data_IF_278366638255
#
_entry.id   IF_278366638255
#
_cell.length_a   1.000
_cell.length_b   1.000
_cell.length_c   1.000
_cell.angle_alpha   90.00
_cell.angle_beta   90.00
_cell.angle_gamma   90.00
#
_symmetry.space_group_name_H-M   'P 1'
#
loop_
_entity.id
_entity.type
_entity.pdbx_description
1 polymer ?
#
# COMPACT_ATOMS: atom_id res chain seq x y z
N UNK A 1 -34.52 -47.80 -10.17
CA UNK A 1 -32.89 -47.15 -10.99
C UNK A 1 -33.15 -45.98 -10.87
N UNK A 2 -33.89 -45.03 -11.61
CA UNK A 2 -34.25 -43.72 -11.45
C UNK A 2 -33.78 -42.43 -10.49
N UNK A 3 -34.30 -42.89 -9.20
CA UNK A 3 -33.96 -42.28 -7.96
C UNK A 3 -32.81 -42.07 -7.66
N UNK A 4 -32.06 -42.92 -7.54
CA UNK A 4 -30.37 -42.75 -7.23
C UNK A 4 -29.67 -41.81 -8.24
N UNK A 5 -29.88 -42.00 -9.68
CA UNK A 5 -29.43 -41.48 -10.65
C UNK A 5 -29.97 -40.01 -10.86
N UNK A 6 -30.83 -39.33 -10.26
CA UNK A 6 -31.55 -38.01 -9.82
C UNK A 6 -30.82 -37.72 -8.58
N UNK A 7 -30.84 -38.59 -7.66
CA UNK A 7 -29.98 -37.97 -6.02
C UNK A 7 -29.10 -37.87 -6.54
N UNK A 8 -27.65 -38.27 -7.71
CA UNK A 8 -26.68 -38.16 -8.04
C UNK A 8 -26.15 -36.90 -8.53
N UNK A 9 -27.31 -36.97 -9.64
CA UNK A 9 -27.19 -35.38 -10.14
C UNK A 9 -27.99 -34.29 -9.53
N UNK A 10 -28.20 -34.54 -8.28
CA UNK A 10 -28.40 -33.17 -7.47
C UNK A 10 -27.04 -32.78 -6.58
N UNK A 11 -26.49 -33.61 -6.35
CA UNK A 11 -25.29 -34.08 -5.36
C UNK A 11 -24.22 -33.07 -6.38
N UNK A 12 -24.31 -33.37 -7.53
CA UNK A 12 -22.84 -32.60 -8.61
C UNK A 12 -23.38 -31.41 -8.76
N UNK A 13 -24.56 -30.75 -9.07
CA UNK A 13 -24.98 -29.31 -9.26
C UNK A 13 -24.79 -28.29 -7.64
N UNK A 14 -24.34 -29.09 -6.19
CA UNK A 14 -24.12 -27.98 -5.42
C UNK A 14 -22.72 -27.83 -5.48
N UNK A 15 -21.51 -28.67 -5.59
CA UNK A 15 -20.44 -28.71 -5.51
C UNK A 15 -19.75 -27.87 -6.13
N UNK A 16 -20.17 -27.24 -7.46
CA UNK A 16 -20.09 -26.52 -8.75
C UNK A 16 -19.81 -24.53 -7.96
N UNK A 17 -20.77 -24.63 -6.92
CA UNK A 17 -20.36 -23.11 -6.15
C UNK A 17 -19.39 -23.04 -5.26
N UNK A 18 -18.88 -24.59 -5.09
CA UNK A 18 -17.83 -24.21 -4.22
C UNK A 18 -16.34 -24.16 -4.67
N UNK A 19 -15.89 -23.68 -6.37
CA UNK A 19 -14.89 -23.45 -6.71
C UNK A 19 -14.89 -21.97 -7.31
N UNK A 20 -16.04 -21.23 -7.68
CA UNK A 20 -16.04 -19.96 -8.09
C UNK A 20 -15.69 -18.76 -7.56
N UNK A 21 -14.96 -18.78 -6.25
CA UNK A 21 -14.25 -17.96 -5.80
C UNK A 21 -12.56 -17.63 -5.56
N UNK A 22 -12.16 -17.79 -7.46
CA UNK A 22 -10.55 -17.98 -7.01
C UNK A 22 -10.55 -16.37 -6.28
N UNK A 23 -10.22 -16.40 -4.80
CA UNK A 23 -10.34 -14.79 -4.15
C UNK A 23 -9.55 -13.64 -5.14
N UNK A 24 -9.94 -12.94 -5.26
CA UNK A 24 -9.86 -11.62 -5.96
C UNK A 24 -8.27 -10.96 -5.13
N UNK A 25 -7.22 -10.59 -5.53
CA UNK A 25 -6.26 -9.90 -5.11
C UNK A 25 -5.99 -8.62 -5.35
N UNK A 26 -6.33 -7.96 -4.72
CA UNK A 26 -6.64 -6.37 -4.82
C UNK A 26 -5.18 -5.69 -5.13
N UNK A 27 -4.90 -4.65 -5.96
CA UNK A 27 -3.90 -4.03 -6.52
C UNK A 27 -4.22 -2.72 -6.90
N UNK A 28 -3.13 -1.61 -6.88
CA UNK A 28 -3.29 -0.50 -6.88
C UNK A 28 -4.90 0.24 -7.95
N UNK A 29 -4.58 -0.95 -8.86
CA UNK A 29 -5.77 -0.58 -10.20
C UNK A 29 -7.25 -0.96 -9.65
N UNK A 30 -7.44 -1.91 -8.98
CA UNK A 30 -8.73 -2.47 -7.76
C UNK A 30 -8.98 -0.77 -7.44
N UNK A 31 -8.09 -0.32 -6.75
CA UNK A 31 -8.20 1.22 -5.59
C UNK A 31 -8.52 1.96 -6.26
N UNK A 32 -7.76 2.33 -7.58
CA UNK A 32 -7.79 3.55 -8.21
C UNK A 32 -9.60 3.23 -8.87
N UNK A 33 -9.83 1.64 -9.50
CA UNK A 33 -11.40 2.15 -10.33
C UNK A 33 -12.36 2.33 -8.88
N UNK A 34 -12.29 1.79 -7.72
CA UNK A 34 -12.95 2.56 -6.94
C UNK A 34 -13.67 3.76 -6.57
N UNK A 35 -12.14 4.00 -6.28
CA UNK A 35 -12.32 5.55 -6.15
C UNK A 35 -12.63 6.26 -6.98
N UNK A 36 -12.61 6.45 -8.35
CA UNK A 36 -12.81 7.26 -9.95
C UNK A 36 -14.43 6.55 -9.88
N UNK A 37 -15.20 5.75 -9.33
CA UNK A 37 -16.33 5.02 -9.38
C UNK A 37 -16.76 5.50 -7.99
N UNK A 38 -16.31 6.41 -7.23
CA UNK A 38 -17.42 7.30 -6.20
C UNK A 38 -17.58 6.18 -5.04
N UNK A 39 -16.74 4.75 -5.19
CA UNK A 39 -16.65 3.93 -3.79
C UNK A 39 -16.59 4.71 -2.72
N UNK A 40 -17.38 4.64 -1.57
CA UNK A 40 -16.98 5.70 -0.39
C UNK A 40 -15.64 5.25 -0.03
N UNK A 41 -14.67 6.02 1.22
CA UNK A 41 -13.79 5.82 1.95
C UNK A 41 -13.87 4.92 2.62
N UNK A 42 -14.88 4.45 3.66
CA UNK A 42 -14.93 3.81 4.57
C UNK A 42 -14.96 1.71 3.63
N UNK A 43 -16.15 2.07 3.05
CA UNK A 43 -16.00 0.20 1.81
C UNK A 43 -14.82 -0.06 1.24
N UNK A 44 -14.18 0.99 0.75
CA UNK A 44 -12.64 0.72 0.74
C UNK A 44 -11.65 0.38 1.26
N UNK A 45 -11.36 0.64 2.57
CA UNK A 45 -10.77 0.38 3.45
C UNK A 45 -11.34 -0.97 4.09
N UNK A 46 -12.60 -1.10 4.16
CA UNK A 46 -13.40 -2.23 4.56
C UNK A 46 -13.00 -3.10 3.73
N UNK A 47 -12.54 -3.23 2.53
CA UNK A 47 -12.88 -4.31 0.84
C UNK A 47 -10.97 -4.75 1.75
N UNK A 48 -10.34 -3.73 1.52
CA UNK A 48 -8.85 -3.86 2.00
C UNK A 48 -8.25 -4.76 3.14
N UNK A 49 -9.30 -4.41 4.40
CA UNK A 49 -9.04 -5.22 5.28
C UNK A 49 -9.74 -6.87 5.24
N UNK A 50 -10.53 -7.08 4.14
CA UNK A 50 -11.12 -8.45 4.29
C UNK A 50 -10.69 -8.91 2.87
N UNK A 51 -9.51 -8.66 2.15
CA UNK A 51 -9.15 -9.38 0.90
C UNK A 51 -7.67 -9.48 1.12
N UNK A 52 -7.25 -10.32 0.26
CA UNK A 52 -6.05 -10.69 0.00
C UNK A 52 -5.05 -9.71 -1.01
N UNK A 53 -4.44 -8.93 -0.90
CA UNK A 53 -3.67 -7.73 -1.60
C UNK A 53 -2.54 -7.83 -1.52
N UNK A 54 -2.11 -7.61 -3.33
CA UNK A 54 -0.74 -7.17 -3.22
C UNK A 54 -0.52 -5.45 -3.82
N UNK A 55 -0.44 -4.71 -3.11
CA UNK A 55 -0.10 -3.45 -3.59
C UNK A 55 1.11 -2.97 -4.19
N UNK A 56 1.31 -2.40 -5.41
CA UNK A 56 2.39 -1.63 -5.28
C UNK A 56 2.73 -0.40 -4.46
N UNK A 57 3.72 -0.26 -2.97
CA UNK A 57 3.75 0.75 -2.50
C UNK A 57 4.97 1.18 -2.44
N UNK A 58 5.30 1.11 -3.37
CA UNK A 58 6.73 1.74 -3.53
C UNK A 58 6.36 3.62 -4.22
N UNK A 59 7.56 4.14 -3.41
CA UNK A 59 7.10 5.80 -3.83
C UNK A 59 6.82 5.93 -5.26
N UNK A 60 6.99 5.30 -6.58
CA UNK A 60 6.62 6.03 -7.89
C UNK A 60 5.00 5.49 -7.74
N UNK A 61 4.75 3.67 -7.10
CA UNK A 61 3.47 3.20 -6.60
C UNK A 61 2.48 4.52 -5.80
N UNK A 62 2.94 4.92 -5.27
CA UNK A 62 2.46 5.59 -4.19
C UNK A 62 2.14 7.35 -4.68
N UNK A 63 2.81 7.67 -5.33
CA UNK A 63 3.02 9.42 -6.28
C UNK A 63 1.65 8.44 -7.54
N UNK A 64 1.15 7.70 -7.71
CA UNK A 64 0.65 7.30 -9.13
C UNK A 64 -0.94 7.26 -8.61
N UNK A 65 -0.99 6.88 -7.60
CA UNK A 65 -2.31 6.97 -6.86
C UNK A 65 -2.87 8.45 -5.98
N UNK A 66 -1.53 9.01 -5.52
CA UNK A 66 -1.53 11.02 -5.51
C UNK A 66 -1.95 11.44 -6.50
N UNK A 67 -1.51 11.13 -8.09
CA UNK A 67 -1.68 11.74 -9.16
C UNK A 67 -3.57 11.57 -9.63
N UNK A 68 -3.92 10.44 -9.25
CA UNK A 68 -5.24 10.80 -9.47
C UNK A 68 -6.16 10.47 -7.89
N UNK A 69 -5.52 11.27 -7.05
CA UNK A 69 -6.14 11.76 -5.65
C UNK A 69 -6.64 10.97 -5.27
N UNK A 70 -6.31 9.22 -4.79
CA UNK A 70 -6.65 8.52 -3.48
C UNK A 70 -6.13 9.14 -2.71
N UNK A 71 -7.30 8.99 -1.51
CA UNK A 71 -7.10 9.18 -0.12
C UNK A 71 -5.90 8.87 0.76
N UNK A 72 -4.83 9.86 1.67
CA UNK A 72 -3.88 9.68 2.11
C UNK A 72 -4.32 7.95 3.24
N UNK A 73 -5.21 8.43 3.65
CA UNK A 73 -6.25 7.42 4.35
C UNK A 73 -6.51 5.95 4.05
N UNK A 74 -7.00 5.78 2.83
CA UNK A 74 -7.13 4.73 2.05
C UNK A 74 -5.60 3.68 1.88
N UNK A 75 -4.06 4.87 1.17
CA UNK A 75 -2.93 4.47 1.39
C UNK A 75 -1.97 4.10 2.66
N UNK A 76 -2.37 4.71 3.97
CA UNK A 76 -2.06 4.44 5.26
C UNK A 76 -2.27 2.55 5.50
N UNK A 77 -3.80 2.34 4.68
CA UNK A 77 -4.69 1.17 5.09
C UNK A 77 -3.44 0.40 4.34
N UNK A 78 -3.38 0.49 2.97
CA UNK A 78 -2.97 -0.49 1.77
C UNK A 78 -1.40 -0.58 2.34
N UNK A 79 -0.47 0.27 2.89
CA UNK A 79 0.90 0.21 3.33
C UNK A 79 0.76 -0.92 4.35
N UNK A 80 -0.31 -0.79 5.73
CA UNK A 80 -0.47 -2.07 6.37
C UNK A 80 -0.41 -3.28 5.81
N UNK A 81 -1.77 -3.65 4.40
CA UNK A 81 -1.65 -4.72 4.01
C UNK A 81 -0.51 -5.09 3.43
N UNK A 82 0.18 -4.11 2.81
CA UNK A 82 1.30 -4.55 1.95
C UNK A 82 2.97 -4.21 2.47
N UNK A 83 3.51 -5.00 1.80
CA UNK A 83 5.12 -4.63 2.76
C UNK A 83 5.96 -3.81 1.28
N UNK A 84 5.98 -2.56 1.23
CA UNK A 84 7.17 -1.87 0.15
C UNK A 84 8.12 -3.00 -0.44
N UNK A 85 8.73 -2.83 -1.58
CA UNK A 85 9.61 -4.03 -2.10
C UNK A 85 10.73 -2.48 -1.99
N UNK A 86 11.07 -1.73 -2.54
CA UNK A 86 11.92 -0.71 -2.93
C UNK A 86 12.43 -0.04 -1.43
N UNK A 87 13.88 -0.21 -1.76
CA UNK A 87 14.87 0.78 -0.86
C UNK A 87 14.71 2.09 -0.78
N UNK A 88 14.04 3.03 0.72
CA UNK A 88 14.04 4.22 0.39
C UNK A 88 15.48 4.74 0.91
N UNK A 89 15.93 5.72 -0.16
CA UNK A 89 17.14 6.92 0.18
C UNK A 89 16.47 8.38 0.21
N UNK A 90 17.44 9.26 0.19
CA UNK A 90 16.93 10.74 0.77
C UNK A 90 15.94 11.05 -0.87
N UNK A 91 16.84 10.95 -1.47
CA UNK A 91 15.97 11.25 -3.07
C UNK A 91 14.36 11.08 -2.95
N UNK A 92 14.02 9.72 -2.81
CA UNK A 92 12.70 8.87 -2.65
C UNK A 92 11.74 9.89 -1.47
N UNK A 93 12.54 10.45 -0.37
CA UNK A 93 11.97 11.14 0.39
C UNK A 93 11.55 12.76 0.61
N UNK A 94 12.54 13.35 -0.54
CA UNK A 94 12.24 14.53 -1.13
C UNK A 94 11.07 14.72 -2.32
N UNK A 95 11.08 13.05 -3.04
CA UNK A 95 9.73 13.26 -3.86
C UNK A 95 9.07 13.08 -2.92
N UNK A 96 8.66 12.73 -2.02
CA UNK A 96 7.33 12.05 -1.36
C UNK A 96 6.96 13.31 -0.63
N UNK A 97 7.95 14.26 -0.28
CA UNK A 97 7.41 15.66 0.64
C UNK A 97 7.40 16.78 -0.17
N UNK A 98 8.00 16.62 -1.79
CA UNK A 98 7.32 17.65 -3.05
C UNK A 98 6.05 16.89 -3.34
N UNK A 99 5.75 16.07 -3.40
CA UNK A 99 4.37 15.49 -4.00
C UNK A 99 3.23 16.34 -3.14
N UNK A 100 3.46 16.71 -1.66
CA UNK A 100 2.83 17.00 -0.44
C UNK A 100 1.98 15.78 0.30
N UNK A 101 2.60 14.08 0.29
CA UNK A 101 2.13 13.72 1.63
C UNK A 101 2.44 14.13 2.70
N UNK A 102 1.64 13.39 3.50
CA UNK A 102 1.86 13.93 4.89
C UNK A 102 3.27 13.32 5.62
N UNK A 103 3.40 14.25 6.83
CA UNK A 103 4.33 13.53 7.53
C UNK A 103 4.03 12.60 7.72
N UNK A 104 2.92 11.70 8.64
CA UNK A 104 2.44 10.49 9.07
C UNK A 104 2.76 9.61 7.89
N UNK A 105 2.51 9.76 6.79
CA UNK A 105 2.49 9.06 5.49
C UNK A 105 3.78 8.33 5.34
N UNK A 106 5.06 9.85 4.94
CA UNK A 106 5.91 9.37 4.62
C UNK A 106 6.89 8.40 6.40
N UNK A 107 6.34 9.16 7.15
CA UNK A 107 6.89 8.46 8.14
C UNK A 107 6.34 6.92 8.58
N UNK A 108 5.08 6.79 8.38
CA UNK A 108 4.56 5.01 7.99
C UNK A 108 5.59 4.07 6.93
N UNK A 109 5.76 5.52 5.43
CA UNK A 109 6.25 4.01 4.71
C UNK A 109 7.90 4.13 4.98
N UNK A 110 8.42 5.05 5.80
CA UNK A 110 9.98 4.94 6.21
C UNK A 110 10.00 3.52 7.39
N UNK A 111 8.68 3.04 8.17
CA UNK A 111 8.93 2.18 9.05
C UNK A 111 8.44 0.74 8.33
N UNK A 112 7.50 0.79 7.35
CA UNK A 112 6.86 -0.47 6.77
C UNK A 112 8.36 -1.33 5.84
N UNK A 113 8.97 -0.41 5.14
CA UNK A 113 10.37 -0.78 4.25
C UNK A 113 11.43 -0.75 4.35
N UNK A 114 12.47 -1.49 3.13
CA UNK A 114 13.91 -1.62 3.89
C UNK A 114 14.45 -0.21 3.36
N UNK A 115 15.60 0.74 4.18
CA UNK A 115 16.12 2.13 3.45
C UNK A 115 17.76 1.50 4.23
N UNK A 116 18.18 3.18 3.32
CA UNK A 116 19.42 3.40 3.06
C UNK A 116 19.41 4.79 3.16
N UNK A 117 19.84 5.41 4.21
CA UNK A 117 19.73 6.50 4.23
C UNK A 117 21.34 7.27 4.47
N UNK A 118 21.00 8.51 3.94
CA UNK A 118 22.93 8.88 3.80
C UNK A 118 21.96 9.80 5.16
N UNK A 119 22.75 9.97 6.14
CA UNK A 119 22.36 10.97 7.34
C UNK A 119 23.69 11.50 7.84
N UNK A 120 24.88 11.29 6.67
CA UNK A 120 25.88 12.54 7.16
C UNK A 120 25.94 13.91 7.33
N UNK A 121 26.33 14.75 7.29
CA UNK A 121 26.49 16.26 6.89
C UNK A 121 25.62 16.38 5.84
N UNK A 122 26.09 16.14 4.74
CA UNK A 122 25.67 16.97 3.20
C UNK A 122 24.27 16.26 3.19
N UNK A 123 23.93 14.47 3.16
CA UNK A 123 22.56 14.50 3.62
C UNK A 123 21.50 14.98 3.93
N UNK A 124 21.97 15.63 5.71
CA UNK A 124 21.37 16.00 6.28
C UNK A 124 20.90 17.74 5.60
N UNK A 125 22.21 18.17 5.16
CA UNK A 125 22.25 19.63 4.73
C UNK A 125 21.05 19.25 2.97
N UNK A 126 21.13 18.58 2.24
CA UNK A 126 20.12 18.41 1.07
C UNK A 126 18.41 18.33 1.67
N UNK A 127 18.18 17.28 2.64
CA UNK A 127 17.46 16.77 2.72
C UNK A 127 16.71 18.71 3.83
N UNK A 128 17.61 19.72 4.11
CA UNK A 128 17.35 20.91 5.04
C UNK A 128 16.65 21.66 3.43
N UNK A 129 17.48 21.30 2.72
CA UNK A 129 17.35 22.32 1.44
C UNK A 129 15.89 22.21 0.72
N UNK A 130 15.70 20.68 0.55
CA UNK A 130 14.33 20.35 0.33
C UNK A 130 13.60 20.39 0.93
N UNK A 131 13.65 21.25 2.30
CA UNK A 131 12.49 21.58 3.31
C UNK A 131 12.16 20.03 4.24
N UNK A 132 12.83 18.72 4.04
CA UNK A 132 12.23 17.90 4.51
C UNK A 132 11.63 18.05 6.12
N UNK A 133 10.45 17.95 6.90
CA UNK A 133 10.55 18.46 7.67
C UNK A 133 11.45 17.51 8.92
N UNK A 134 12.18 18.59 9.70
CA UNK A 134 12.80 17.48 11.01
C UNK A 134 12.37 16.26 11.73
N UNK A 135 10.57 16.28 11.36
CA UNK A 135 10.48 15.21 12.33
C UNK A 135 10.71 13.97 11.28
N UNK A 136 10.75 14.25 10.55
CA UNK A 136 10.75 13.17 9.29
C UNK A 136 12.29 12.52 9.30
N UNK A 137 13.24 13.54 8.99
CA UNK A 137 14.82 13.57 9.51
C UNK A 137 14.92 12.89 10.48
N UNK A 138 14.85 13.22 11.91
CA UNK A 138 14.80 12.63 13.07
C UNK A 138 14.73 11.00 12.89
N UNK A 139 13.54 10.43 11.98
CA UNK A 139 13.16 9.22 12.25
C UNK A 139 13.64 8.50 11.04
N UNK A 140 14.90 9.07 10.32
CA UNK A 140 15.81 8.54 9.22
C UNK A 140 17.46 8.43 9.66
N UNK A 141 17.17 8.90 10.85
CA UNK A 141 18.69 8.73 11.59
C UNK A 141 18.22 7.37 12.60
N UNK A 142 17.15 7.73 13.43
CA UNK A 142 16.66 6.48 14.02
C UNK A 142 16.31 5.40 13.63
N UNK A 143 16.22 5.26 12.02
CA UNK A 143 15.83 3.91 11.58
C UNK A 143 17.29 3.13 11.16
N UNK A 144 17.98 4.09 10.57
CA UNK A 144 19.49 3.95 10.52
C UNK A 144 20.31 3.27 11.34
N UNK A 145 20.31 3.23 12.78
CA UNK A 145 21.27 2.97 13.96
C UNK A 145 20.67 1.39 14.06
N UNK A 146 19.19 1.30 13.46
CA UNK A 146 18.98 -0.52 14.05
C UNK A 146 19.14 -1.70 13.26
N UNK A 147 20.52 -1.02 12.07
CA UNK A 147 20.89 -1.62 11.07
C UNK A 147 22.10 -2.02 11.60
N UNK A 148 23.10 -1.61 12.53
CA UNK A 148 24.74 -1.77 13.10
C UNK A 148 24.35 -2.90 14.29
#
# INVERSE_FOLDING_TARGET
MMKNAFLLMVLFLTITNLYAQKGEVLSNNNIVAMHQAKVSKSLIIQKINASTARFDMSVPGMLALESVKVPEAIMEVMLTASKPADVLQNEQIIQMHQAGFSKRLIIQRIQAGPNRFNVTTDGLIQLRIAKVPEAITKVMINGNSKSK
#
